data_IF_145071670026
#
_entry.id   IF_145071670026
#
_cell.length_a   1.000
_cell.length_b   1.000
_cell.length_c   1.000
_cell.angle_alpha   90.00
_cell.angle_beta   90.00
_cell.angle_gamma   90.00
#
_symmetry.space_group_name_H-M   'P 1'
#
loop_
_entity.id
_entity.type
_entity.pdbx_description
1 polymer ?
#
# COMPACT_ATOMS: atom_id res chain seq x y z
N UNK A 1 -6.40 16.42 -13.54
CA UNK A 1 -6.31 15.14 -13.31
C UNK A 1 -5.18 14.58 -13.68
N UNK A 2 -4.42 14.21 -13.03
CA UNK A 2 -2.79 13.24 -13.85
C UNK A 2 -3.26 13.04 -15.25
N UNK A 3 -2.27 13.14 -15.93
CA UNK A 3 -2.53 12.54 -17.50
C UNK A 3 -0.57 11.38 -17.33
N UNK A 4 -1.26 11.10 -18.59
CA UNK A 4 -0.25 10.38 -19.17
C UNK A 4 0.87 10.59 -18.97
N UNK A 5 1.11 12.35 -19.57
CA UNK A 5 2.16 12.72 -19.69
C UNK A 5 3.45 12.64 -17.92
N UNK A 6 2.84 12.38 -16.78
CA UNK A 6 3.54 12.79 -15.78
C UNK A 6 3.79 11.02 -15.54
N UNK A 7 4.76 11.56 -15.50
CA UNK A 7 6.16 9.45 -14.36
C UNK A 7 5.26 9.69 -13.16
N UNK A 8 5.03 8.49 -12.95
CA UNK A 8 4.17 7.79 -11.84
C UNK A 8 5.06 6.42 -11.22
N UNK A 9 5.17 6.37 -10.17
CA UNK A 9 5.49 4.48 -9.67
C UNK A 9 3.90 4.02 -9.50
N UNK A 10 3.73 2.48 -9.88
CA UNK A 10 3.29 1.85 -9.51
C UNK A 10 2.92 1.17 -8.59
N UNK A 11 1.79 0.75 -7.86
CA UNK A 11 2.19 -0.29 -6.92
C UNK A 11 0.83 -0.69 -6.57
N UNK A 12 0.83 -2.09 -6.67
CA UNK A 12 -0.71 -3.32 -6.34
C UNK A 12 -0.79 -3.65 -4.77
N UNK A 13 -1.39 -3.05 -4.23
CA UNK A 13 -1.40 -4.34 -2.75
C UNK A 13 -2.61 -4.89 -2.46
N UNK A 14 -2.56 -5.76 -1.76
CA UNK A 14 -3.63 -6.60 -1.56
C UNK A 14 -3.99 -7.14 0.34
N UNK A 15 -4.28 -7.37 0.97
CA UNK A 15 -5.22 -7.16 1.85
C UNK A 15 -5.86 -7.88 2.14
N UNK A 16 -6.17 -9.66 1.99
CA UNK A 16 -7.48 -9.86 2.38
C UNK A 16 -8.52 -9.80 1.17
N UNK A 17 -9.90 -9.34 1.84
CA UNK A 17 -10.52 -8.86 0.21
C UNK A 17 -10.15 -7.58 -0.33
N UNK A 18 -8.97 -6.87 -0.08
CA UNK A 18 -9.01 -5.62 -0.17
C UNK A 18 -7.75 -5.35 -1.60
N UNK A 19 -8.33 -4.72 -2.65
CA UNK A 19 -7.02 -4.63 -3.76
C UNK A 19 -7.25 -3.08 -3.70
N UNK A 20 -5.69 -2.58 -3.64
CA UNK A 20 -5.15 -0.96 -3.75
C UNK A 20 -4.78 -1.40 -4.81
N UNK A 21 -4.77 0.49 -5.70
CA UNK A 21 -4.12 0.43 -7.02
C UNK A 21 -3.94 1.98 -6.71
N UNK A 22 -2.02 1.75 -6.45
CA UNK A 22 -1.69 3.23 -5.82
C UNK A 22 -0.43 3.64 -7.18
N UNK A 23 -0.58 4.94 -7.39
CA UNK A 23 0.01 6.10 -8.09
C UNK A 23 0.85 7.11 -7.57
N UNK A 24 2.26 6.38 -7.71
CA UNK A 24 2.73 8.07 -6.87
C UNK A 24 3.96 8.30 -7.51
N UNK A 25 3.08 10.55 -7.53
CA UNK A 25 3.74 10.96 -7.91
C UNK A 25 4.82 12.30 -6.90
N UNK A 26 5.65 12.59 -8.09
CA UNK A 26 6.15 13.79 -7.18
C UNK A 26 5.53 15.06 -6.85
N UNK A 27 5.10 15.50 -5.61
CA UNK A 27 4.56 16.30 -4.71
C UNK A 27 4.74 16.52 -3.42
N UNK A 28 4.10 16.85 -2.59
CA UNK A 28 3.83 17.54 -1.40
C UNK A 28 3.32 16.80 -0.41
N UNK A 29 3.02 15.73 -0.58
CA UNK A 29 2.54 14.59 0.80
C UNK A 29 0.90 14.48 0.83
N UNK A 30 0.79 15.04 -0.48
CA UNK A 30 -1.05 14.60 -0.52
C UNK A 30 -1.17 12.77 -0.89
N UNK A 31 -2.55 12.96 -0.06
CA UNK A 31 -2.61 11.20 -0.45
C UNK A 31 -4.46 11.66 -0.31
N UNK A 32 -5.00 10.87 -1.79
CA UNK A 32 -5.81 10.72 -2.39
C UNK A 32 -6.58 9.13 -2.36
N UNK A 33 -7.80 8.96 -1.87
CA UNK A 33 -8.02 7.86 -2.07
C UNK A 33 -9.89 7.89 -2.48
N UNK A 34 -9.91 7.05 -3.47
CA UNK A 34 -10.66 7.03 -4.59
C UNK A 34 -11.63 8.00 -4.55
N UNK A 35 -10.83 9.36 -5.10
CA UNK A 35 -11.23 10.71 -5.20
C UNK A 35 -11.22 11.54 -3.68
N UNK A 36 -10.94 11.01 -2.71
CA UNK A 36 -10.96 11.75 -1.32
C UNK A 36 -9.89 11.88 -1.02
N UNK A 37 -9.79 13.03 0.17
CA UNK A 37 -8.55 13.27 0.50
C UNK A 37 -8.56 12.21 1.68
N UNK A 38 -7.44 11.78 2.56
CA UNK A 38 -6.70 10.42 3.25
C UNK A 38 -7.72 11.29 5.02
N UNK A 39 -7.97 12.22 4.93
CA UNK A 39 -8.83 12.80 6.07
C UNK A 39 -10.27 12.38 6.21
N UNK A 40 -10.72 12.65 4.65
CA UNK A 40 -12.12 12.06 4.52
C UNK A 40 -12.20 10.91 4.23
N UNK A 41 -11.32 9.88 4.16
CA UNK A 41 -11.55 8.46 3.36
C UNK A 41 -11.86 8.05 4.71
N UNK A 42 -10.60 8.28 5.46
CA UNK A 42 -10.83 6.89 6.80
C UNK A 42 -10.88 8.36 8.17
N UNK A 43 -11.88 7.63 8.61
CA UNK A 43 -12.07 8.57 9.97
C UNK A 43 -11.15 8.04 11.28
N UNK A 44 -10.34 7.00 11.38
CA UNK A 44 -9.69 6.85 12.49
C UNK A 44 -8.35 7.52 12.07
N UNK A 45 -7.44 8.01 13.06
CA UNK A 45 -6.03 7.97 13.13
C UNK A 45 -5.32 7.14 12.97
N UNK A 46 -5.38 6.03 13.49
CA UNK A 46 -4.59 4.98 13.16
C UNK A 46 -4.40 4.29 11.84
N UNK A 47 -5.42 4.30 11.01
CA UNK A 47 -5.60 4.04 9.86
C UNK A 47 -5.14 5.03 8.65
N UNK A 48 -4.93 6.35 8.89
CA UNK A 48 -4.07 6.83 8.38
C UNK A 48 -2.84 7.16 8.83
N UNK A 49 -2.35 6.47 10.23
CA UNK A 49 -1.05 6.28 10.30
C UNK A 49 -0.58 4.98 9.41
N UNK A 50 -1.36 4.26 9.02
CA UNK A 50 -1.06 2.63 8.47
C UNK A 50 -0.45 3.14 7.13
N UNK A 51 -1.25 3.84 6.17
CA UNK A 51 -0.90 3.92 5.12
C UNK A 51 -0.04 5.10 4.99
N UNK A 52 0.41 5.73 6.17
CA UNK A 52 1.61 6.92 5.57
C UNK A 52 2.72 5.99 6.34
N UNK A 53 2.48 4.67 6.51
CA UNK A 53 3.83 4.23 7.56
C UNK A 53 4.87 4.05 6.61
N UNK A 54 4.77 3.36 4.77
CA UNK A 54 6.29 2.87 4.52
C UNK A 54 6.51 4.71 4.12
N UNK A 55 6.27 5.73 4.06
CA UNK A 55 6.55 7.16 3.63
C UNK A 55 7.49 7.24 4.48
N UNK A 56 6.94 7.22 6.12
CA UNK A 56 7.87 7.13 7.10
C UNK A 56 8.95 7.02 7.36
N UNK A 57 9.24 5.53 7.12
CA UNK A 57 10.17 4.96 7.28
C UNK A 57 11.50 5.12 6.15
N UNK A 58 10.72 5.65 5.11
CA UNK A 58 11.80 6.01 3.85
C UNK A 58 12.14 7.56 3.98
N UNK A 59 11.44 8.32 4.66
CA UNK A 59 11.37 9.58 4.96
C UNK A 59 11.28 10.35 3.42
N UNK A 60 9.72 10.02 2.93
CA UNK A 60 9.96 10.61 2.09
C UNK A 60 8.09 11.00 1.64
N UNK A 61 7.61 11.59 2.99
CA UNK A 61 6.39 11.69 3.59
C UNK A 61 5.98 12.69 2.68
N UNK A 62 7.25 14.17 2.84
CA UNK A 62 6.77 15.19 1.81
C UNK A 62 6.88 15.89 0.28
N UNK A 63 7.53 13.98 0.05
CA UNK A 63 8.27 14.30 -1.67
C UNK A 63 6.98 13.69 -2.60
N UNK A 64 5.79 12.94 -2.37
CA UNK A 64 5.31 12.73 -3.72
C UNK A 64 3.64 12.99 -2.97
N UNK A 65 3.32 12.82 -4.01
CA UNK A 65 1.63 12.95 -3.91
C UNK A 65 1.15 11.23 -4.58
N UNK A 66 0.18 10.85 -3.27
CA UNK A 66 -0.19 9.22 -3.57
C UNK A 66 -1.51 10.01 -4.26
N UNK A 67 -1.91 9.03 -5.36
CA UNK A 67 -3.67 8.68 -5.74
C UNK A 67 -4.10 7.10 -5.84
N UNK A 68 -4.48 7.18 -5.37
CA UNK A 68 -4.93 5.19 -5.43
C UNK A 68 -6.36 5.29 -5.26
N UNK A 69 -6.81 4.07 -6.28
CA UNK A 69 -8.14 3.39 -5.89
C UNK A 69 -8.17 2.35 -5.32
N UNK A 70 -8.61 1.59 -4.18
CA UNK A 70 -9.23 0.82 -3.34
C UNK A 70 -10.25 0.13 -3.28
N UNK A 71 -10.99 -1.17 -2.92
CA UNK A 71 -11.85 -1.87 -3.29
C UNK A 71 -11.77 -3.00 -2.58
N UNK A 72 -12.73 -3.29 -1.74
CA UNK A 72 -13.31 -4.39 -1.24
C UNK A 72 -12.68 -4.50 0.07
N UNK A 73 -13.31 -5.80 1.04
CA UNK A 73 -12.79 -5.65 2.63
C UNK A 73 -13.55 -4.56 2.77
N UNK A 74 -12.99 -4.53 4.63
CA UNK A 74 -13.42 -3.55 4.88
C UNK A 74 -12.38 -2.34 5.38
N UNK A 75 -12.36 -1.18 6.06
CA UNK A 75 -11.61 0.13 5.48
C UNK A 75 -10.06 -0.23 6.76
N UNK A 76 -10.20 -1.28 7.43
CA UNK A 76 -8.93 -1.81 7.88
C UNK A 76 -8.39 -2.22 6.96
N UNK A 77 -9.15 -3.28 6.26
CA UNK A 77 -7.96 -4.16 5.29
C UNK A 77 -7.82 -3.37 4.05
N UNK A 78 -8.57 -2.20 3.77
CA UNK A 78 -8.08 -1.21 2.64
C UNK A 78 -6.26 -0.50 2.92
N UNK A 79 -6.58 0.02 4.33
CA UNK A 79 -5.64 0.99 4.89
C UNK A 79 -4.47 -0.36 4.58
N UNK A 80 -4.40 -1.56 5.13
CA UNK A 80 -3.57 -2.12 4.79
C UNK A 80 -3.12 -2.59 3.43
N UNK A 81 -3.61 -2.65 2.49
CA UNK A 81 -3.64 -3.12 1.01
C UNK A 81 -2.89 -1.82 0.40
N UNK A 82 -3.43 -0.63 0.66
CA UNK A 82 -3.10 0.48 0.34
C UNK A 82 -1.21 0.72 1.01
N UNK A 83 -1.32 0.45 1.77
CA UNK A 83 0.43 0.40 2.77
C UNK A 83 0.99 -0.02 2.17
N UNK A 84 1.21 -1.50 1.47
CA UNK A 84 1.18 -2.41 1.07
C UNK A 84 1.69 -1.84 -0.95
N UNK A 85 0.49 -1.25 -1.42
CA UNK A 85 0.85 -0.53 -2.72
C UNK A 85 1.38 0.29 -2.81
N UNK A 86 1.69 1.48 -1.67
CA UNK A 86 2.91 2.19 -1.21
C UNK A 86 3.95 1.86 -1.59
N UNK A 87 4.33 0.77 -0.63
CA UNK A 87 5.92 0.12 -0.62
C UNK A 87 5.99 -0.20 -1.76
N UNK A 88 5.34 -1.28 -2.79
CA UNK A 88 5.39 -1.24 -3.94
C UNK A 88 6.26 0.02 -4.82
N UNK A 89 5.11 0.65 -4.40
CA UNK A 89 5.46 1.70 -5.42
C UNK A 89 7.01 2.48 -4.88
N UNK A 90 7.08 2.99 -3.82
CA UNK A 90 8.59 2.84 -3.29
C UNK A 90 9.59 2.51 -4.06
N UNK A 91 9.38 0.59 -4.07
CA UNK A 91 10.69 -0.14 -4.69
C UNK A 91 10.95 0.34 -6.09
N UNK A 92 9.74 0.58 -7.26
CA UNK A 92 9.74 0.68 -8.39
C UNK A 92 10.53 2.27 -8.48
N UNK A 93 10.17 3.27 -7.36
CA UNK A 93 10.94 4.37 -7.64
C UNK A 93 12.52 4.19 -6.88
N UNK A 94 13.19 3.35 -5.74
CA UNK A 94 14.11 3.66 -5.74
C UNK A 94 14.42 2.25 -4.76
N UNK A 95 14.22 1.23 -5.44
CA UNK A 95 14.78 -0.49 -5.10
C UNK A 95 16.02 -0.33 -4.11
N UNK A 96 16.77 -0.05 -4.63
CA UNK A 96 18.43 -0.44 -4.23
C UNK A 96 18.28 0.37 -2.51
N UNK A 97 17.61 1.74 -2.44
CA UNK A 97 18.12 2.00 -1.37
C UNK A 97 16.38 1.83 -0.29
N UNK A 98 15.97 1.43 -0.83
CA UNK A 98 14.54 1.75 0.29
C UNK A 98 13.95 0.03 0.40
N UNK A 99 14.89 -0.90 -0.43
CA UNK A 99 13.94 -2.35 0.10
C UNK A 99 14.18 -2.88 1.61
N UNK A 100 15.47 -2.32 1.77
CA UNK A 100 16.24 -2.61 3.09
C UNK A 100 14.88 -2.07 4.31
N UNK A 101 14.55 -0.95 3.92
CA UNK A 101 14.03 -0.02 5.08
C UNK A 101 12.39 -1.01 5.39
N UNK A 102 12.02 -0.97 3.68
CA UNK A 102 10.75 -1.20 3.93
C UNK A 102 10.66 -2.78 4.15
N UNK A 103 11.05 -3.66 4.20
CA UNK A 103 11.75 -5.25 4.29
C UNK A 103 11.37 -5.03 5.81
N UNK A 104 12.39 -4.58 6.55
CA UNK A 104 12.92 -4.66 7.81
C UNK A 104 11.50 -4.17 8.32
N UNK A 105 10.59 -3.44 7.89
CA UNK A 105 9.11 -3.16 8.50
C UNK A 105 7.90 -3.82 8.40
N UNK A 106 8.21 -4.65 7.67
CA UNK A 106 6.93 -5.98 7.20
C UNK A 106 6.48 -5.08 6.31
N UNK A 107 6.32 -4.36 5.71
CA UNK A 107 5.12 -3.99 4.82
C UNK A 107 5.50 -4.37 3.29
N UNK A 108 6.15 -5.14 2.89
CA UNK A 108 6.69 -6.05 1.78
C UNK A 108 6.15 -7.49 1.83
N UNK A 109 5.65 -7.81 2.45
CA UNK A 109 5.40 -9.34 2.68
C UNK A 109 3.93 -9.38 2.97
N UNK A 110 3.10 -10.30 2.04
CA UNK A 110 1.81 -10.35 2.61
C UNK A 110 1.64 -11.51 3.66
N UNK A 111 0.40 -11.22 3.61
CA UNK A 111 0.24 -11.89 4.78
C UNK A 111 0.58 -13.50 5.37
N UNK A 112 1.36 -14.24 6.13
CA UNK A 112 1.75 -15.36 5.86
C UNK A 112 0.83 -16.59 6.25
N UNK A 113 -0.01 -15.93 7.02
CA UNK A 113 -1.40 -16.90 7.09
C UNK A 113 -2.45 -17.61 6.07
N UNK A 114 -2.39 -16.23 4.66
CA UNK A 114 -2.51 -16.56 3.70
C UNK A 114 -2.18 -17.65 2.85
N UNK A 115 -0.78 -17.54 2.85
CA UNK A 115 -0.04 -18.75 2.33
C UNK A 115 -0.33 -20.08 3.01
N UNK A 116 -0.22 -19.80 4.12
CA UNK A 116 0.03 -21.39 4.90
C UNK A 116 -1.37 -21.64 4.71
N UNK A 117 -2.64 -21.03 4.84
CA UNK A 117 -3.81 -21.96 4.12
C UNK A 117 -3.96 -22.89 2.92
N UNK A 118 -3.20 -22.07 2.13
CA UNK A 118 -2.90 -22.88 0.65
C UNK A 118 -2.87 -24.03 0.80
N UNK A 119 -1.52 -24.45 1.71
CA UNK A 119 -1.31 -25.57 1.84
C UNK A 119 -1.79 -26.72 1.80
N UNK A 120 -2.42 -26.53 2.98
CA UNK A 120 -3.17 -27.98 3.55
C UNK A 120 -4.18 -28.54 2.92
N UNK A 121 -4.37 -27.97 3.38
CA UNK A 121 -4.69 -28.32 2.87
C UNK A 121 -4.71 -29.17 2.87
N UNK A 122 -4.07 -28.54 2.95
CA UNK A 122 -3.79 -28.41 2.84
C UNK A 122 -3.42 -29.06 2.54
N UNK A 123 -3.52 -28.50 3.01
CA UNK A 123 -3.58 -28.88 3.05
C UNK A 123 -3.43 -28.37 2.79
N UNK A 124 -3.83 -28.65 2.84
CA UNK A 124 -3.99 -27.64 2.49
C UNK A 124 -4.48 -27.21 2.22
N UNK A 125 -4.56 -27.55 2.29
CA UNK A 125 -4.87 -26.77 1.97
C UNK A 125 -4.67 -26.74 1.72
N UNK A 126 -4.81 -27.34 2.67
CA UNK A 126 -4.89 -27.28 1.90
C UNK A 126 -4.79 -27.26 1.50
N UNK A 127 -5.30 -27.85 1.85
CA UNK A 127 -5.36 -27.87 1.30
C UNK A 127 -5.74 -27.84 0.68
N UNK A 128 -6.22 -27.68 1.30
CA UNK A 128 -6.52 -27.77 1.15
C UNK A 128 -6.33 -27.97 0.86
#
# INVERSE_FOLDING_TARGET
MYESKEKYCYGTGRRKHSVARVRMYKGTGNITINGRNIDDYFGLETLKLIVRQPLAVTETTDKFDIVCTVAGGGVTGQAGAIRHGISRALLQYDSENLRGKLKKAGFLTRDPRMKERKKYGLKAARRA
#
